data_IF_434250389823
#
_entry.id   IF_434250389823
#
_cell.length_a   1.000
_cell.length_b   1.000
_cell.length_c   1.000
_cell.angle_alpha   90.00
_cell.angle_beta   90.00
_cell.angle_gamma   90.00
#
_symmetry.space_group_name_H-M   'P 1'
#
loop_
_entity.id
_entity.type
_entity.pdbx_description
1 polymer ?
#
# COMPACT_ATOMS: atom_id res chain seq x y z
N UNK A 1 -8.26 -13.58 -27.15
CA UNK A 1 -7.74 -13.14 -25.65
C UNK A 1 -8.69 -13.44 -24.50
N UNK A 2 -8.84 -14.58 -23.79
CA UNK A 2 -9.74 -14.89 -22.60
C UNK A 2 -9.21 -13.08 -21.78
N UNK A 3 -9.99 -12.39 -21.44
CA UNK A 3 -10.21 -11.02 -20.45
C UNK A 3 -8.78 -11.27 -18.97
N UNK A 4 -8.18 -11.42 -19.28
CA UNK A 4 -7.59 -11.11 -17.96
C UNK A 4 -7.63 -10.57 -16.74
N UNK A 5 -8.83 -9.63 -17.00
CA UNK A 5 -9.49 -8.92 -15.73
C UNK A 5 -10.07 -10.00 -14.95
N UNK A 6 -10.93 -10.93 -15.44
CA UNK A 6 -11.47 -11.89 -14.73
C UNK A 6 -10.95 -12.88 -14.02
N UNK A 7 -9.37 -13.35 -13.96
CA UNK A 7 -8.41 -14.36 -14.02
C UNK A 7 -8.16 -14.27 -12.27
N UNK A 8 -8.16 -15.00 -11.53
CA UNK A 8 -8.04 -14.85 -10.00
C UNK A 8 -6.16 -14.77 -10.21
N UNK A 9 -5.64 -13.27 -9.84
CA UNK A 9 -5.21 -13.59 -9.57
C UNK A 9 -4.15 -13.31 -8.35
N UNK A 10 -2.51 -13.81 -7.80
CA UNK A 10 -1.92 -14.23 -6.53
C UNK A 10 -1.99 -12.60 -6.31
N UNK A 11 -2.09 -11.97 -4.65
CA UNK A 11 -1.80 -10.41 -4.45
C UNK A 11 -0.72 -10.68 -3.06
N UNK A 12 0.21 -10.19 -2.98
CA UNK A 12 1.24 -10.18 -1.94
C UNK A 12 0.71 -8.62 -0.83
N UNK A 13 0.25 -8.64 0.52
CA UNK A 13 0.21 -7.29 1.32
C UNK A 13 1.29 -7.11 2.14
N UNK A 14 2.60 -6.44 1.84
CA UNK A 14 3.16 -6.24 3.15
C UNK A 14 2.62 -5.40 4.53
N UNK A 15 2.53 -5.72 5.57
CA UNK A 15 2.10 -5.09 6.25
C UNK A 15 3.15 -5.05 7.77
N UNK A 16 2.89 -4.35 8.59
CA UNK A 16 4.28 -4.08 9.79
C UNK A 16 3.76 -5.81 10.76
N UNK A 17 4.78 -5.99 11.43
CA UNK A 17 4.99 -7.08 12.24
C UNK A 17 3.76 -6.85 13.37
N UNK A 18 3.04 -7.79 13.98
CA UNK A 18 1.97 -7.85 14.67
C UNK A 18 0.44 -7.26 13.97
N UNK A 19 0.43 -6.96 12.44
CA UNK A 19 -0.41 -6.14 12.05
C UNK A 19 -1.64 -7.63 11.19
N UNK A 20 -0.89 -8.32 10.99
CA UNK A 20 -1.49 -9.36 9.80
C UNK A 20 -3.00 -9.81 10.00
N UNK A 21 -3.62 -10.15 10.97
CA UNK A 21 -4.77 -10.38 11.63
C UNK A 21 -5.42 -8.98 11.30
N UNK A 22 -5.12 -8.26 11.86
CA UNK A 22 -6.00 -6.64 11.52
C UNK A 22 -6.01 -6.63 9.77
N UNK A 23 -5.20 -7.04 8.79
CA UNK A 23 -4.98 -6.38 7.70
C UNK A 23 -5.51 -7.52 6.67
N UNK A 24 -5.95 -8.87 7.46
CA UNK A 24 -6.73 -10.02 6.68
C UNK A 24 -8.49 -9.39 6.61
N UNK A 25 -8.57 -8.82 8.13
CA UNK A 25 -9.87 -8.21 8.52
C UNK A 25 -10.36 -7.48 7.54
N UNK A 26 -8.99 -5.89 6.90
CA UNK A 26 -9.25 -5.20 6.22
C UNK A 26 -10.07 -5.54 4.96
N UNK A 27 -8.96 -6.52 4.46
CA UNK A 27 -8.76 -7.52 3.29
C UNK A 27 -10.39 -7.82 2.98
N UNK A 28 -10.86 -8.89 3.80
CA UNK A 28 -12.14 -9.40 3.81
C UNK A 28 -13.04 -7.88 4.07
N UNK A 29 -13.26 -6.64 4.69
CA UNK A 29 -14.36 -5.68 4.79
C UNK A 29 -13.98 -5.06 3.28
N UNK A 30 -13.20 -5.08 2.56
CA UNK A 30 -13.26 -4.25 1.46
C UNK A 30 -13.65 -4.97 0.36
N UNK A 31 -12.66 -6.00 0.46
CA UNK A 31 -13.08 -7.29 -1.33
C UNK A 31 -14.03 -8.45 -1.09
N UNK A 32 -14.33 -9.05 0.24
CA UNK A 32 -15.35 -10.13 0.83
C UNK A 32 -14.68 -10.82 0.53
N UNK A 33 -12.87 -11.18 0.18
CA UNK A 33 -12.22 -12.18 0.56
C UNK A 33 -12.26 -13.36 1.78
N UNK A 34 -12.02 -14.29 1.59
CA UNK A 34 -12.07 -15.27 3.00
C UNK A 34 -11.79 -16.49 2.85
N UNK A 35 -11.47 -16.90 3.81
CA UNK A 35 -10.96 -18.56 4.10
C UNK A 35 -10.29 -19.16 3.46
N UNK A 36 -9.85 -19.48 1.86
CA UNK A 36 -8.91 -20.28 1.28
C UNK A 36 -8.44 -19.23 0.62
N UNK A 37 -9.09 -17.86 0.20
CA UNK A 37 -8.30 -16.94 -0.69
C UNK A 37 -7.73 -16.02 0.16
N UNK A 38 -7.46 -16.21 1.84
CA UNK A 38 -6.97 -15.34 2.16
C UNK A 38 -5.42 -16.45 2.89
N UNK A 39 -3.97 -15.80 3.23
CA UNK A 39 -3.24 -16.77 4.00
C UNK A 39 -2.49 -15.51 4.55
N UNK A 40 -2.47 -15.83 5.61
CA UNK A 40 -1.55 -14.83 7.01
C UNK A 40 -0.79 -15.49 6.72
N UNK A 41 0.66 -14.45 6.53
CA UNK A 41 2.18 -14.76 6.26
C UNK A 41 2.82 -14.09 7.67
N UNK A 42 4.01 -14.92 7.46
CA UNK A 42 5.20 -13.27 8.33
C UNK A 42 5.52 -12.28 7.39
N UNK A 43 4.98 -10.96 7.76
CA UNK A 43 5.32 -9.72 7.39
C UNK A 43 4.17 -9.09 6.24
N UNK A 44 2.95 -9.98 5.83
CA UNK A 44 1.88 -9.48 5.13
C UNK A 44 0.86 -10.68 5.26
N UNK A 45 -0.19 -10.55 4.55
CA UNK A 45 -0.98 -11.70 3.73
C UNK A 45 -0.83 -11.93 2.21
N UNK A 46 -1.29 -13.04 1.81
CA UNK A 46 -1.68 -13.21 1.03
C UNK A 46 -3.14 -13.57 0.12
N UNK A 47 -3.13 -12.95 -0.37
CA UNK A 47 -4.80 -13.04 -1.07
C UNK A 47 -5.07 -13.07 -2.62
N UNK A 48 -6.21 -14.30 -2.90
CA UNK A 48 -6.57 -14.64 -4.18
C UNK A 48 -7.75 -13.51 -4.86
N UNK A 49 -7.73 -12.65 -5.25
CA UNK A 49 -8.50 -11.31 -5.98
C UNK A 49 -8.48 -11.47 -7.52
N UNK A 50 -9.39 -10.33 -7.70
CA UNK A 50 -9.25 -9.85 -8.97
C UNK A 50 -8.92 -8.52 -9.23
N UNK A 51 -8.30 -8.26 -10.55
CA UNK A 51 -8.16 -6.46 -10.76
C UNK A 51 -8.67 -5.71 -10.10
N UNK A 52 -10.23 -5.84 -10.00
CA UNK A 52 -10.73 -4.79 -9.29
C UNK A 52 -10.48 -4.78 -8.35
N UNK A 53 -9.69 -5.80 -7.07
CA UNK A 53 -9.58 -5.97 -5.87
C UNK A 53 -8.21 -5.47 -5.83
N UNK A 54 -7.09 -5.31 -6.68
CA UNK A 54 -6.15 -4.88 -7.09
C UNK A 54 -6.22 -3.33 -7.06
N UNK A 55 -7.08 -2.43 -7.78
CA UNK A 55 -7.61 -1.23 -7.73
C UNK A 55 -8.08 -0.65 -6.20
N UNK A 56 -9.15 -2.16 -5.70
CA UNK A 56 -9.82 -1.45 -4.17
C UNK A 56 -9.15 -1.39 -3.21
N UNK A 57 -8.17 -2.35 -3.10
CA UNK A 57 -7.13 -2.42 -1.83
C UNK A 57 -5.95 -1.00 -2.15
N UNK A 58 -5.56 -0.94 -3.35
CA UNK A 58 -4.92 0.06 -3.39
C UNK A 58 -5.41 1.66 -3.16
N UNK A 59 -6.75 1.55 -3.22
CA UNK A 59 -7.50 2.72 -2.84
C UNK A 59 -7.85 2.79 -1.54
N UNK A 60 -8.48 2.14 -0.68
CA UNK A 60 -8.94 1.65 0.68
C UNK A 60 -8.11 1.27 1.53
N UNK A 61 -7.14 0.56 1.27
CA UNK A 61 -6.37 -0.12 2.41
C UNK A 61 -5.62 0.66 3.40
N UNK A 62 -5.74 0.89 4.38
CA UNK A 62 -4.85 1.59 5.58
C UNK A 62 -3.80 0.85 6.25
N UNK A 63 -3.84 -0.87 6.21
CA UNK A 63 -3.14 -1.27 6.80
C UNK A 63 -1.50 -1.68 6.08
N UNK A 64 -2.06 -2.31 4.93
CA UNK A 64 -1.23 -2.67 3.69
C UNK A 64 -0.08 -1.74 3.48
N UNK A 65 1.33 -1.81 3.36
CA UNK A 65 1.83 -1.00 3.50
C UNK A 65 2.14 -1.11 1.13
N UNK A 66 1.81 -1.40 0.89
CA UNK A 66 1.66 -2.04 -0.86
C UNK A 66 0.57 -2.74 -1.21
N UNK A 67 0.04 -3.00 -2.10
CA UNK A 67 0.11 -4.22 -3.11
C UNK A 67 0.59 -4.61 -4.48
N UNK A 68 1.06 -5.77 -3.93
CA UNK A 68 1.98 -6.34 -4.81
C UNK A 68 1.19 -7.58 -5.45
N UNK A 69 1.65 -7.61 -6.79
CA UNK A 69 0.88 -9.15 -7.56
C UNK A 69 1.81 -9.82 -8.08
N UNK A 70 1.96 -11.22 -7.67
CA UNK A 70 3.01 -12.45 -7.62
C UNK A 70 2.98 -13.15 -8.93
N UNK A 71 3.88 -12.60 -9.66
CA UNK A 71 3.94 -12.99 -11.30
C UNK A 71 4.93 -14.46 -11.49
N UNK A 72 5.58 -14.75 -10.33
CA UNK A 72 5.96 -16.36 -10.24
C UNK A 72 7.05 -16.25 -9.01
N UNK A 73 6.72 -17.55 -8.26
CA UNK A 73 7.23 -17.90 -7.02
C UNK A 73 7.95 -19.15 -7.67
N UNK A 74 8.84 -19.50 -7.09
CA UNK A 74 9.42 -21.57 -7.66
C UNK A 74 11.02 -21.16 -6.76
N UNK A 75 11.21 -22.44 -6.49
CA UNK A 75 12.32 -23.09 -5.46
C UNK A 75 13.36 -22.40 -6.43
N UNK A 76 14.84 -21.63 -6.02
CA UNK A 76 15.86 -20.53 -6.36
C UNK A 76 16.88 -20.63 -5.23
N UNK A 77 17.85 -21.67 -5.87
CA UNK A 77 19.20 -21.68 -5.31
C UNK A 77 20.07 -20.81 -5.28
N UNK A 78 20.46 -20.92 -6.94
CA UNK A 78 21.22 -20.30 -7.60
C UNK A 78 20.80 -18.95 -8.77
N UNK A 79 21.70 -18.13 -9.29
CA UNK A 79 21.92 -17.18 -10.00
C UNK A 79 21.20 -17.38 -11.39
N UNK A 80 21.60 -18.51 -11.59
CA UNK A 80 20.88 -18.94 -13.54
C UNK A 80 19.53 -19.50 -13.04
N UNK A 81 19.41 -19.96 -12.03
CA UNK A 81 17.82 -20.57 -11.33
C UNK A 81 16.88 -19.38 -11.34
N UNK A 82 17.71 -17.99 -10.78
CA UNK A 82 16.81 -16.96 -10.47
C UNK A 82 16.53 -16.19 -12.13
N UNK A 83 17.67 -16.30 -12.89
CA UNK A 83 17.58 -15.61 -14.13
C UNK A 83 16.65 -16.36 -14.75
N UNK A 84 16.57 -18.05 -15.04
CA UNK A 84 15.72 -19.08 -15.51
C UNK A 84 14.21 -18.03 -15.09
N UNK A 85 13.98 -18.47 -13.89
CA UNK A 85 12.58 -18.00 -13.08
C UNK A 85 12.41 -16.99 -13.73
N UNK A 86 12.66 -15.15 -13.89
CA UNK A 86 12.73 -14.27 -14.44
C UNK A 86 12.32 -14.22 -16.01
N UNK A 87 13.16 -14.87 -16.66
CA UNK A 87 12.95 -15.08 -18.23
C UNK A 87 11.97 -15.67 -18.23
N UNK A 88 10.85 -16.46 -17.49
CA UNK A 88 9.81 -17.41 -17.37
C UNK A 88 8.98 -15.90 -17.72
N UNK A 89 8.66 -15.30 -16.69
CA UNK A 89 7.46 -14.41 -16.49
C UNK A 89 7.06 -13.56 -18.11
N UNK A 90 6.08 -13.51 -18.53
CA UNK A 90 5.88 -12.70 -19.74
C UNK A 90 5.50 -10.89 -19.39
N UNK A 91 6.83 -10.55 -19.55
CA UNK A 91 7.06 -8.98 -18.77
C UNK A 91 6.05 -8.18 -19.45
N UNK A 92 6.07 -8.51 -21.18
CA UNK A 92 5.50 -7.69 -21.84
C UNK A 92 3.76 -7.96 -21.82
N UNK A 93 3.54 -8.33 -21.38
CA UNK A 93 1.81 -8.20 -20.58
C UNK A 93 2.00 -7.28 -19.68
N UNK A 94 2.87 -7.10 -19.07
CA UNK A 94 2.77 -6.16 -18.01
C UNK A 94 3.23 -4.65 -18.44
N UNK A 95 4.21 -4.38 -19.00
CA UNK A 95 4.55 -3.41 -19.73
C UNK A 95 5.52 -3.49 -20.97
N UNK A 96 5.50 -2.18 -20.90
CA UNK A 96 6.46 -2.12 -23.11
C UNK A 96 7.71 -1.37 -22.72
N UNK A 97 8.58 -1.13 -23.73
CA UNK A 97 9.71 -1.11 -23.57
C UNK A 97 9.56 0.63 -23.44
N UNK A 98 8.73 1.01 -23.42
CA UNK A 98 8.90 2.76 -23.72
C UNK A 98 8.56 3.17 -21.59
N UNK A 99 8.10 1.99 -21.43
CA UNK A 99 8.25 2.26 -19.64
C UNK A 99 9.68 2.41 -19.14
N UNK A 100 9.97 2.74 -18.16
CA UNK A 100 11.01 2.54 -17.10
C UNK A 100 10.90 1.59 -16.07
N UNK A 101 11.87 1.06 -16.15
CA UNK A 101 11.82 -0.55 -14.93
C UNK A 101 13.10 -0.15 -13.54
N UNK A 102 12.72 -0.65 -12.20
CA UNK A 102 13.57 -1.07 -11.52
C UNK A 102 13.50 -2.36 -10.75
N UNK A 103 14.74 -2.56 -10.40
CA UNK A 103 14.55 -4.45 -9.21
C UNK A 103 14.78 -4.17 -7.90
N UNK A 104 13.91 -4.08 -7.12
CA UNK A 104 14.18 -3.93 -5.43
C UNK A 104 14.03 -5.40 -5.39
N UNK A 105 15.38 -5.72 -4.01
CA UNK A 105 15.09 -7.09 -3.72
C UNK A 105 15.27 -6.73 -2.16
N UNK A 106 14.55 -7.81 -1.71
CA UNK A 106 14.26 -7.93 -0.07
C UNK A 106 14.77 -9.47 0.13
N UNK A 107 14.96 -9.97 1.08
CA UNK A 107 15.82 -11.07 1.45
C UNK A 107 15.70 -11.79 3.17
N UNK A 108 15.33 -13.21 3.20
CA UNK A 108 15.11 -13.55 4.54
C UNK A 108 15.83 -14.98 4.25
N UNK A 109 16.63 -15.04 5.27
CA UNK A 109 17.40 -16.53 5.10
C UNK A 109 17.87 -17.28 3.89
N UNK A 110 18.51 -16.04 3.13
CA UNK A 110 18.41 -16.77 1.85
C UNK A 110 20.14 -17.31 1.33
N UNK A 111 20.30 -17.99 0.78
CA UNK A 111 21.74 -18.68 0.39
C UNK A 111 22.45 -17.18 -0.69
N UNK A 112 21.74 -16.37 -1.39
CA UNK A 112 22.51 -15.18 -2.28
C UNK A 112 23.43 -14.43 -1.50
N UNK A 113 24.76 -14.47 -1.90
CA UNK A 113 25.77 -13.95 -0.91
C UNK A 113 25.69 -11.93 -1.46
N UNK A 114 25.14 -11.74 -3.06
CA UNK A 114 24.79 -10.54 -2.78
C UNK A 114 23.19 -10.49 -2.98
N UNK A 115 23.01 -9.53 -2.71
CA UNK A 115 21.26 -9.10 -3.42
C UNK A 115 20.81 -8.50 -4.26
N UNK A 116 22.24 -7.05 -4.31
CA UNK A 116 22.83 -6.76 -5.18
C UNK A 116 22.61 -7.28 -6.36
N UNK A 117 23.52 -8.29 -6.64
CA UNK A 117 23.51 -8.88 -7.87
C UNK A 117 22.39 -9.81 -8.22
N UNK A 118 21.85 -10.20 -7.16
CA UNK A 118 20.34 -10.83 -7.54
C UNK A 118 19.20 -10.19 -8.45
N UNK A 119 19.15 -8.96 -7.76
CA UNK A 119 18.77 -7.64 -8.77
C UNK A 119 19.14 -7.25 -10.13
N UNK A 120 20.22 -7.52 -10.23
CA UNK A 120 21.06 -7.32 -11.40
C UNK A 120 21.05 -8.62 -12.66
N UNK A 121 20.21 -9.59 -11.89
CA UNK A 121 20.37 -11.23 -12.38
C UNK A 121 18.85 -11.16 -13.14
N UNK A 122 18.01 -10.51 -11.99
CA UNK A 122 16.50 -10.10 -12.58
C UNK A 122 16.46 -9.57 -13.57
N UNK A 123 17.11 -7.82 -13.73
CA UNK A 123 17.15 -7.25 -14.34
C UNK A 123 17.63 -7.31 -15.89
N UNK A 124 18.58 -8.30 -15.82
CA UNK A 124 19.41 -8.76 -17.39
C UNK A 124 18.15 -9.42 -17.84
N UNK A 125 17.01 -10.27 -16.84
CA UNK A 125 16.67 -11.34 -17.85
C UNK A 125 15.07 -11.14 -18.24
N UNK A 126 14.91 -9.76 -17.63
CA UNK A 126 13.65 -8.82 -18.40
C UNK A 126 13.98 -7.71 -19.40
N UNK A 127 15.62 -7.60 -19.35
CA UNK A 127 15.45 -7.12 -20.63
C UNK A 127 16.16 -7.90 -21.92
N UNK A 128 16.71 -8.94 -21.35
CA UNK A 128 16.93 -9.82 -22.75
C UNK A 128 15.62 -10.47 -23.14
N UNK A 129 14.79 -10.98 -22.50
CA UNK A 129 13.53 -11.05 -22.39
C UNK A 129 12.75 -10.34 -23.83
N UNK A 130 12.88 -8.85 -22.65
CA UNK A 130 12.39 -7.86 -24.25
C UNK A 130 13.10 -7.94 -25.24
N UNK A 131 14.09 -7.88 -25.23
CA UNK A 131 15.33 -8.07 -26.80
C UNK A 131 14.58 -8.80 -28.16
N UNK A 132 14.54 -10.31 -26.86
CA UNK A 132 14.11 -11.46 -27.62
C UNK A 132 13.23 -11.48 -28.38
N UNK A 133 12.09 -10.67 -28.02
CA UNK A 133 10.37 -10.75 -28.45
C UNK A 133 10.00 -9.23 -28.80
N UNK A 134 10.78 -8.08 -29.02
CA UNK A 134 10.33 -7.13 -29.50
C UNK A 134 12.13 -6.31 -30.03
N UNK A 135 12.97 -6.85 -29.88
CA UNK A 135 14.38 -6.31 -30.09
C UNK A 135 14.90 -5.19 -29.54
N UNK A 136 13.98 -4.44 -28.56
CA UNK A 136 14.33 -3.36 -27.97
C UNK A 136 13.98 -3.78 -26.21
N UNK A 137 15.07 -3.10 -25.59
CA UNK A 137 14.64 -3.67 -24.06
C UNK A 137 14.16 -2.22 -23.38
N UNK A 138 13.42 -2.29 -22.30
CA UNK A 138 12.77 -0.82 -21.56
C UNK A 138 14.39 -0.48 -20.72
N UNK A 139 14.24 1.24 -20.69
CA UNK A 139 15.59 1.72 -19.62
C UNK A 139 15.28 1.49 -18.17
N UNK A 140 16.48 1.06 -17.78
CA UNK A 140 16.33 0.98 -16.14
C UNK A 140 16.30 2.60 -15.65
N UNK A 141 15.40 2.91 -14.32
CA UNK A 141 15.42 3.95 -13.36
C UNK A 141 15.09 4.04 -12.37
N UNK A 142 16.28 4.28 -11.23
CA UNK A 142 16.62 4.13 -9.97
C UNK A 142 15.48 4.96 -8.91
N UNK A 143 15.63 6.52 -9.13
CA UNK A 143 14.53 6.75 -8.68
C UNK A 143 13.23 7.24 -9.01
N UNK A 144 12.68 7.79 -10.14
CA UNK A 144 11.18 7.12 -10.26
C UNK A 144 10.81 6.33 -11.50
N UNK A 145 10.71 5.51 -10.89
CA UNK A 145 10.99 4.00 -12.22
C UNK A 145 9.10 4.14 -12.44
N UNK A 146 8.66 3.77 -13.94
CA UNK A 146 7.37 3.54 -14.24
C UNK A 146 6.76 1.78 -13.59
N UNK A 147 7.91 0.86 -13.58
CA UNK A 147 7.71 0.15 -13.20
C UNK A 147 8.69 -0.50 -11.94
N UNK A 148 7.87 -1.27 -10.97
CA UNK A 148 8.84 -1.43 -9.71
C UNK A 148 8.60 -3.04 -9.48
N UNK A 149 9.82 -4.04 -9.95
CA UNK A 149 9.44 -5.11 -9.77
C UNK A 149 10.11 -5.58 -8.32
N UNK A 150 9.83 -6.32 -7.57
CA UNK A 150 10.34 -6.84 -6.02
C UNK A 150 10.68 -8.30 -6.25
N UNK A 151 12.20 -8.87 -6.06
CA UNK A 151 12.32 -10.13 -5.47
C UNK A 151 12.45 -10.10 -4.42
N UNK A 152 11.38 -11.16 -3.68
CA UNK A 152 11.85 -11.32 -2.74
C UNK A 152 12.13 -12.96 -2.80
N UNK A 153 13.45 -12.85 -2.08
CA UNK A 153 14.21 -14.29 -1.47
C UNK A 153 14.05 -14.88 -0.20
N UNK A 154 12.87 -15.95 0.16
CA UNK A 154 12.87 -16.35 1.63
C UNK A 154 13.46 -18.27 1.57
N UNK A 155 14.62 -18.36 2.11
CA UNK A 155 15.25 -19.93 2.10
C UNK A 155 15.63 -19.95 0.51
N UNK A 156 15.23 -20.94 0.17
CA UNK A 156 15.17 -22.30 -0.99
C UNK A 156 14.29 -21.55 -2.29
N UNK A 157 13.50 -20.22 -2.06
CA UNK A 157 12.82 -19.57 -2.69
C UNK A 157 12.81 -18.46 -3.09
N UNK A 158 12.40 -18.12 -4.46
CA UNK A 158 12.34 -16.81 -4.98
C UNK A 158 10.73 -16.13 -5.61
N UNK A 159 10.27 -14.98 -4.77
CA UNK A 159 9.06 -14.74 -5.50
C UNK A 159 9.65 -13.68 -6.35
N UNK A 160 9.10 -13.56 -7.67
CA UNK A 160 8.67 -12.06 -8.59
C UNK A 160 7.37 -11.23 -8.14
N UNK A 161 7.43 -10.23 -7.60
CA UNK A 161 5.86 -9.62 -7.69
C UNK A 161 6.39 -7.96 -8.70
N UNK A 162 5.02 -7.48 -8.88
CA UNK A 162 4.69 -6.33 -9.74
C UNK A 162 4.36 -5.66 -8.39
N UNK A 163 4.81 -4.34 -8.69
CA UNK A 163 4.17 -3.04 -7.78
C UNK A 163 3.06 -2.49 -8.55
N UNK A 164 1.75 -2.73 -8.02
CA UNK A 164 0.64 -2.12 -8.26
C UNK A 164 0.59 -0.62 -7.70
N UNK A 165 1.40 -0.62 -6.57
CA UNK A 165 1.22 0.81 -5.37
C UNK A 165 1.78 1.85 -6.13
N UNK A 166 3.44 1.79 -6.46
CA UNK A 166 4.01 2.77 -6.96
C UNK A 166 4.64 3.17 -5.74
N UNK A 167 4.82 4.72 -5.37
CA UNK A 167 4.83 5.05 -3.78
C UNK A 167 4.48 4.23 -2.70
N UNK A 168 4.73 3.95 -1.37
CA UNK A 168 4.21 3.13 -0.43
C UNK A 168 2.80 3.83 -0.15
N UNK A 169 1.92 3.08 0.49
CA UNK A 169 0.31 3.34 0.82
C UNK A 169 0.44 3.83 1.93
N UNK A 170 1.12 4.56 2.84
CA UNK A 170 1.65 5.13 3.86
C UNK A 170 1.50 6.65 3.46
N UNK A 171 1.91 6.92 2.15
CA UNK A 171 1.99 7.97 1.90
C UNK A 171 0.76 8.66 1.24
N UNK A 172 0.20 9.02 2.05
CA UNK A 172 -1.97 9.56 1.87
C UNK A 172 -1.64 10.67 0.65
N UNK A 173 -0.75 11.48 0.93
CA UNK A 173 -1.20 12.52 -0.41
C UNK A 173 -1.09 13.74 0.40
N UNK A 174 -1.28 13.85 1.68
CA UNK A 174 -1.75 15.27 2.48
C UNK A 174 -0.84 15.66 3.25
N UNK A 175 0.15 14.80 4.13
CA UNK A 175 0.97 15.28 4.61
C UNK A 175 2.57 15.76 4.07
N UNK A 176 2.75 17.24 4.83
CA UNK A 176 3.53 18.18 4.01
C UNK A 176 4.40 18.68 4.87
N UNK A 177 3.64 18.91 6.40
CA UNK A 177 4.16 19.40 7.52
C UNK A 177 4.39 17.67 8.14
N UNK A 178 6.38 17.96 9.12
CA UNK A 178 5.82 16.81 9.28
C UNK A 178 7.44 17.54 10.38
N UNK A 179 7.41 16.02 11.88
CA UNK A 179 8.47 16.68 12.66
C UNK A 179 9.14 15.80 12.40
N UNK A 180 10.26 15.63 13.43
CA UNK A 180 12.05 14.70 13.02
C UNK A 180 11.25 13.45 13.23
N UNK A 181 10.39 12.64 13.39
CA UNK A 181 10.21 11.10 13.59
C UNK A 181 8.37 11.13 13.40
N UNK A 182 8.02 11.10 12.07
CA UNK A 182 6.97 11.37 11.73
C UNK A 182 6.44 9.62 11.99
N UNK A 183 5.08 9.55 12.52
CA UNK A 183 4.48 8.30 12.67
C UNK A 183 3.66 7.76 11.56
N UNK A 184 4.14 6.54 10.59
CA UNK A 184 4.10 6.04 9.51
C UNK A 184 2.32 6.18 9.53
N UNK A 185 1.27 6.30 8.48
CA UNK A 185 -0.27 6.73 8.53
C UNK A 185 -0.40 4.98 8.47
N UNK A 186 0.15 4.02 8.46
CA UNK A 186 -0.19 2.87 7.73
C UNK A 186 0.18 1.69 9.62
N UNK A 187 1.14 2.52 10.71
CA UNK A 187 1.03 2.19 12.04
C UNK A 187 0.06 3.03 12.38
N UNK A 188 -0.23 4.26 11.98
CA UNK A 188 -1.30 5.36 12.84
C UNK A 188 -2.87 4.31 12.82
N UNK A 189 -3.16 3.76 11.80
CA UNK A 189 -3.97 3.02 11.35
C UNK A 189 -4.42 1.38 12.08
N UNK A 190 -3.29 0.87 12.11
CA UNK A 190 -2.90 -0.32 13.11
C UNK A 190 -3.30 -0.18 14.86
N UNK A 191 -2.75 0.94 15.05
CA UNK A 191 -3.09 1.05 16.36
C UNK A 191 -4.25 1.78 16.69
N UNK A 192 -5.32 2.15 16.01
CA UNK A 192 -6.63 2.50 16.40
C UNK A 192 -7.18 1.45 15.73
N UNK A 193 -7.07 0.54 15.17
CA UNK A 193 -7.59 -1.34 15.05
C UNK A 193 -7.09 -2.22 16.25
N UNK A 194 -5.98 -2.14 17.04
CA UNK A 194 -5.38 -2.80 18.20
C UNK A 194 -6.14 -2.34 19.14
N UNK A 195 -6.20 -0.64 19.40
CA UNK A 195 -7.03 -0.18 20.59
C UNK A 195 -8.79 -0.54 20.10
N UNK A 196 -9.39 -1.09 19.48
CA UNK A 196 -10.51 -1.66 19.08
C UNK A 196 -11.61 -0.23 18.55
N UNK A 197 -10.72 0.79 18.61
CA UNK A 197 -11.28 2.13 18.11
C UNK A 197 -12.25 2.43 16.61
N UNK A 198 -11.21 1.39 16.02
CA UNK A 198 -11.40 1.36 14.06
C UNK A 198 -11.53 -0.93 13.91
N UNK A 199 -12.91 -0.67 13.79
CA UNK A 199 -13.16 -2.26 13.23
C UNK A 199 -12.98 -2.64 12.04
N UNK A 200 -11.44 -3.17 11.60
CA UNK A 200 -11.40 -3.19 9.75
C UNK A 200 -12.64 -3.94 9.11
N UNK A 201 -12.68 -5.12 9.56
CA UNK A 201 -13.66 -6.59 9.22
C UNK A 201 -14.83 -5.54 8.38
N UNK A 202 -15.52 -4.69 9.55
CA UNK A 202 -16.62 -4.03 9.04
C UNK A 202 -16.33 -2.56 9.08
N UNK A 203 -15.68 -2.40 8.31
CA UNK A 203 -15.36 -0.92 8.08
C UNK A 203 -15.85 0.06 9.13
N UNK A 204 -16.18 -0.49 10.21
CA UNK A 204 -16.75 1.00 11.22
C UNK A 204 -15.61 1.32 12.53
N UNK A 205 -16.36 2.57 12.79
CA UNK A 205 -15.21 2.88 13.96
C UNK A 205 -16.42 3.27 15.23
N UNK A 206 -15.56 3.24 16.61
CA UNK A 206 -16.67 2.96 17.69
C UNK A 206 -17.15 4.61 18.13
N UNK A 207 -18.29 4.35 19.00
CA UNK A 207 -18.64 5.72 19.52
C UNK A 207 -18.08 6.44 19.88
N UNK A 208 -17.40 6.35 21.11
CA UNK A 208 -16.51 6.84 21.84
C UNK A 208 -15.56 8.07 21.16
N UNK A 209 -14.82 8.81 21.90
CA UNK A 209 -14.86 9.72 21.80
C UNK A 209 -12.84 9.36 21.37
N UNK A 210 -12.37 9.66 20.23
CA UNK A 210 -10.76 9.84 20.60
C UNK A 210 -10.04 10.67 20.99
N UNK A 211 -8.88 10.59 22.09
CA UNK A 211 -8.07 11.83 22.00
C UNK A 211 -6.12 10.85 21.73
N UNK A 212 -5.83 12.01 21.44
CA UNK A 212 -4.31 11.44 21.08
C UNK A 212 -3.46 13.21 22.18
N UNK A 213 -2.78 12.81 23.14
CA UNK A 213 -2.36 13.57 23.71
C UNK A 213 -1.15 14.35 23.35
N UNK A 214 -0.76 13.69 22.21
CA UNK A 214 0.76 13.68 21.87
C UNK A 214 1.07 13.45 20.19
N UNK A 215 -0.21 14.45 19.77
CA UNK A 215 -0.86 14.20 18.48
C UNK A 215 0.54 14.88 17.58
N UNK A 216 1.63 15.01 17.50
CA UNK A 216 2.72 15.67 16.66
C UNK A 216 2.17 16.64 15.47
N UNK A 217 2.11 16.12 14.29
CA UNK A 217 2.07 16.31 13.06
C UNK A 217 0.64 16.09 12.55
N UNK A 218 -0.38 15.11 13.47
CA UNK A 218 -1.54 15.06 13.62
C UNK A 218 -1.67 13.97 12.87
N UNK A 219 -0.87 12.63 12.46
CA UNK A 219 -0.78 11.42 12.23
C UNK A 219 -2.03 10.71 12.40
N UNK A 220 -2.81 10.67 14.25
CA UNK A 220 -3.41 9.18 14.29
C UNK A 220 -4.88 9.91 14.16
N UNK A 221 -4.86 11.44 14.70
CA UNK A 221 -6.09 11.85 14.40
C UNK A 221 -6.58 12.60 13.21
N UNK A 222 -6.15 11.96 12.39
CA UNK A 222 -5.84 12.80 10.69
C UNK A 222 -6.75 11.44 10.50
N UNK A 223 -5.67 10.08 10.13
CA UNK A 223 -6.45 8.64 10.07
C UNK A 223 -7.75 8.21 10.67
N UNK A 224 -7.95 8.08 12.28
CA UNK A 224 -9.33 8.32 12.90
C UNK A 224 -10.28 9.36 11.88
N UNK A 225 -10.05 10.60 11.96
CA UNK A 225 -10.99 11.68 10.99
C UNK A 225 -11.31 10.70 9.75
N UNK A 226 -10.16 10.72 8.91
CA UNK A 226 -10.56 10.03 7.58
C UNK A 226 -11.30 8.54 7.62
N UNK A 227 -11.01 7.61 8.86
CA UNK A 227 -12.01 6.33 9.36
C UNK A 227 -13.31 7.33 9.07
N UNK A 228 -13.87 7.89 10.26
CA UNK A 228 -14.99 8.26 10.58
C UNK A 228 -15.88 8.97 9.73
N UNK A 229 -15.00 10.08 8.49
CA UNK A 229 -15.62 10.12 7.22
C UNK A 229 -15.92 9.52 5.96
N UNK A 230 -15.58 7.84 6.39
CA UNK A 230 -14.81 7.12 5.55
C UNK A 230 -14.56 7.49 3.91
N UNK A 231 -13.51 8.14 4.28
CA UNK A 231 -12.71 8.53 3.05
C UNK A 231 -11.24 8.17 2.42
N UNK A 232 -11.58 7.48 1.37
CA UNK A 232 -10.49 6.70 0.96
C UNK A 232 -9.03 7.23 1.22
N UNK A 233 -8.03 6.11 1.92
CA UNK A 233 -6.74 6.73 2.08
C UNK A 233 -5.64 7.57 0.73
N UNK A 234 -6.18 6.41 -0.29
CA UNK A 234 -5.87 6.88 -1.52
C UNK A 234 -6.12 7.58 -2.30
N UNK A 235 -7.83 8.65 -2.06
CA UNK A 235 -8.05 9.26 -2.97
C UNK A 235 -7.36 11.00 -4.02
N UNK A 236 -6.02 10.83 -2.78
CA UNK A 236 -5.19 11.82 -3.36
C UNK A 236 -4.41 11.67 -3.86
N UNK A 237 -4.01 10.46 -4.40
CA UNK A 237 -2.57 10.21 -5.04
C UNK A 237 -2.50 9.04 -6.15
N UNK A 238 -1.93 8.99 -7.39
CA UNK A 238 -1.78 8.34 -8.31
C UNK A 238 -1.01 6.79 -7.68
N UNK A 239 -1.47 5.48 -9.06
CA UNK A 239 -0.61 4.75 -8.36
C UNK A 239 0.06 4.16 -9.64
N UNK A 240 0.65 3.06 -9.37
CA UNK A 240 1.48 2.41 -10.69
C UNK A 240 0.82 1.57 -11.41
N UNK A 241 -0.06 1.48 -10.85
CA UNK A 241 -1.32 0.21 -11.74
C UNK A 241 -1.66 0.95 -13.12
N UNK A 242 -1.94 2.67 -13.04
CA UNK A 242 -2.76 3.35 -13.67
C UNK A 242 -1.76 3.07 -15.23
N UNK A 243 -0.56 2.96 -15.08
CA UNK A 243 0.40 2.53 -16.16
C UNK A 243 0.23 0.98 -16.86
N UNK A 244 -0.26 0.00 -16.02
CA UNK A 244 -0.32 -1.22 -16.83
C UNK A 244 -1.63 -1.58 -17.84
N UNK A 245 -1.55 -2.09 -18.76
CA UNK A 245 -2.40 -3.12 -19.31
C UNK A 245 -3.72 -3.30 -19.31
N UNK A 246 -3.70 -3.69 -18.16
CA UNK A 246 -5.03 -3.92 -17.51
C UNK A 246 -5.64 -2.51 -17.02
N UNK A 247 -4.90 -1.63 -17.29
CA UNK A 247 -5.54 -0.45 -16.42
C UNK A 247 -7.00 0.22 -17.48
N UNK A 248 -8.05 0.12 -16.39
CA UNK A 248 -9.49 0.77 -17.36
C UNK A 248 -9.77 1.95 -16.72
N UNK A 249 -9.82 3.25 -17.26
CA UNK A 249 -9.97 4.72 -16.59
C UNK A 249 -11.35 4.52 -16.06
N UNK A 250 -12.28 4.03 -17.16
CA UNK A 250 -13.89 4.30 -16.34
C UNK A 250 -14.01 3.10 -15.49
N UNK A 251 -13.40 2.20 -15.17
CA UNK A 251 -14.27 0.92 -14.04
C UNK A 251 -13.15 2.01 -12.90
N UNK A 252 -11.97 2.65 -12.79
CA UNK A 252 -11.53 3.20 -11.75
C UNK A 252 -11.57 4.73 -11.71
N UNK A 253 -12.65 5.17 -12.52
CA UNK A 253 -13.28 6.39 -12.18
C UNK A 253 -14.81 6.44 -11.28
N UNK A 254 -15.41 5.24 -11.95
CA UNK A 254 -16.43 4.34 -11.18
C UNK A 254 -16.09 4.36 -9.71
N UNK A 255 -14.73 3.33 -9.28
CA UNK A 255 -14.59 3.11 -8.12
C UNK A 255 -14.06 4.39 -7.50
N UNK A 256 -13.52 5.41 -8.12
CA UNK A 256 -13.40 6.65 -6.90
C UNK A 256 -14.76 7.63 -6.51
N UNK A 257 -15.69 7.54 -7.94
CA UNK A 257 -17.09 8.24 -7.68
C UNK A 257 -17.73 7.67 -6.42
N UNK A 258 -18.10 6.21 -6.49
CA UNK A 258 -18.06 5.52 -5.35
C UNK A 258 -17.90 5.76 -4.00
N UNK A 259 -16.33 5.90 -4.27
CA UNK A 259 -15.67 6.13 -2.67
C UNK A 259 -16.38 7.89 -2.31
N UNK A 260 -16.38 8.83 -3.51
CA UNK A 260 -16.72 9.95 -3.01
C UNK A 260 -18.10 9.75 -2.42
N UNK A 261 -18.85 9.48 -2.89
CA UNK A 261 -20.70 9.26 -2.74
C UNK A 261 -20.74 8.55 -1.09
N UNK A 262 -19.76 7.64 -1.17
CA UNK A 262 -19.62 7.13 0.82
C UNK A 262 -19.63 8.18 1.75
N UNK A 263 -18.75 9.39 1.18
CA UNK A 263 -17.98 10.07 2.33
C UNK A 263 -19.16 10.43 2.81
N UNK A 264 -19.25 10.20 4.39
CA UNK A 264 -20.03 11.15 5.27
C UNK A 264 -19.66 12.44 5.85
N UNK A 265 -20.46 13.20 6.00
CA UNK A 265 -19.97 14.50 6.33
C UNK A 265 -19.59 14.82 7.92
N UNK A 266 -19.16 15.79 7.81
CA UNK A 266 -18.40 16.24 9.21
C UNK A 266 -19.25 16.03 10.20
N UNK A 267 -19.27 15.80 11.38
CA UNK A 267 -20.65 15.83 12.54
C UNK A 267 -20.47 17.51 12.73
N UNK A 268 -21.81 17.76 13.64
CA UNK A 268 -21.84 18.62 13.84
C UNK A 268 -20.74 19.28 15.58
N UNK A 269 -20.22 18.81 16.06
CA UNK A 269 -19.39 18.48 17.23
C UNK A 269 -18.24 17.38 17.10
N UNK A 270 -16.92 17.58 16.52
CA UNK A 270 -15.65 16.73 17.14
C UNK A 270 -16.13 15.89 17.56
N UNK A 271 -15.48 14.83 17.89
CA UNK A 271 -15.40 13.50 18.62
C UNK A 271 -13.90 13.08 18.36
N UNK A 272 -12.88 13.66 17.87
CA UNK A 272 -11.43 13.88 17.61
C UNK A 272 -10.54 14.51 17.99
N UNK A 273 -9.97 14.42 19.01
CA UNK A 273 -9.41 15.47 19.65
C UNK A 273 -7.84 15.12 19.06
N UNK A 274 -6.96 16.02 19.62
CA UNK A 274 -5.44 16.12 19.46
C UNK A 274 -4.83 17.34 20.17
N UNK A 275 -3.70 16.84 20.87
CA UNK A 275 -3.00 18.28 21.70
C UNK A 275 -1.57 17.61 21.40
N UNK A 276 -0.63 18.72 21.30
CA UNK A 276 0.49 18.65 21.49
C UNK A 276 1.41 19.78 22.41
N UNK A 277 2.25 19.64 23.30
CA UNK A 277 3.06 20.79 24.16
C UNK A 277 3.60 21.35 23.29
N UNK A 278 4.09 21.28 21.74
CA UNK A 278 4.49 22.05 21.05
C UNK A 278 3.74 23.01 19.91
N UNK A 279 3.47 24.19 20.35
CA UNK A 279 2.37 24.52 19.28
C UNK A 279 2.51 24.89 17.94
N UNK A 280 3.96 24.54 17.53
CA UNK A 280 4.69 24.18 15.90
C UNK A 280 3.62 23.03 15.64
N UNK A 281 4.09 22.18 16.47
CA UNK A 281 3.35 20.34 15.57
C UNK A 281 1.90 20.58 15.77
N UNK A 282 0.90 21.65 16.44
CA UNK A 282 -0.56 21.42 16.55
C UNK A 282 -0.75 22.58 15.03
N UNK A 283 0.42 23.36 15.08
CA UNK A 283 -0.27 24.04 13.44
C UNK A 283 0.36 23.30 12.25
N UNK A 284 1.32 22.10 12.36
CA UNK A 284 1.20 21.19 11.26
C UNK A 284 -0.03 20.39 11.28
N UNK A 285 -0.37 19.98 12.11
CA UNK A 285 -1.42 19.23 12.35
C UNK A 285 -2.73 19.54 11.93
N UNK A 286 -3.35 21.04 11.77
CA UNK A 286 -4.14 21.53 11.39
C UNK A 286 -4.06 21.64 9.89
N UNK A 287 -3.09 22.18 9.21
CA UNK A 287 -2.94 21.76 8.25
C UNK A 287 -2.54 20.90 7.65
N UNK A 288 -2.68 19.79 7.93
CA UNK A 288 -2.08 18.59 7.37
C UNK A 288 -3.76 18.12 7.47
N UNK A 289 -4.73 18.34 8.59
CA UNK A 289 -5.63 18.20 8.40
C UNK A 289 -6.99 18.72 7.62
N UNK A 290 -5.85 19.97 7.17
CA UNK A 290 -7.03 20.98 6.26
C UNK A 290 -6.79 20.19 4.30
N UNK A 291 -5.40 19.93 4.12
CA UNK A 291 -4.90 19.16 3.17
C UNK A 291 -5.68 17.53 3.23
N UNK A 292 -6.26 17.00 4.13
CA UNK A 292 -6.69 15.90 4.23
C UNK A 292 -7.98 15.80 4.17
N UNK A 293 -8.58 17.21 4.41
CA UNK A 293 -10.03 17.61 4.03
C UNK A 293 -11.07 17.23 5.36
N UNK A 294 -10.75 16.84 6.54
CA UNK A 294 -10.83 16.35 7.75
C UNK A 294 -10.70 17.22 9.08
N UNK A 295 -10.49 19.06 8.78
CA UNK A 295 -10.17 19.61 10.00
C UNK A 295 -11.64 19.94 10.72
N UNK A 296 -13.04 19.99 10.25
CA UNK A 296 -13.86 20.10 10.78
C UNK A 296 -14.42 18.64 11.79
N UNK A 297 -13.70 17.42 11.33
CA UNK A 297 -13.87 16.46 12.30
C UNK A 297 -12.77 16.04 13.07
N UNK A 298 -11.93 17.21 13.22
CA UNK A 298 -10.45 17.25 14.37
C UNK A 298 -10.88 18.35 15.28
N UNK A 299 -10.66 18.15 16.79
CA UNK A 299 -10.22 19.97 17.57
C UNK A 299 -8.68 19.67 18.04
N UNK A 300 -7.94 20.54 17.80
CA UNK A 300 -6.38 20.62 17.65
C UNK A 300 -6.31 21.63 18.62
N UNK A 301 -5.39 21.56 19.65
CA UNK A 301 -4.92 22.55 20.89
C UNK A 301 -3.80 22.35 21.38
N UNK A 302 -3.23 23.39 21.61
CA UNK A 302 -1.47 23.33 22.80
C UNK A 302 -2.18 23.13 23.72
N UNK A 303 -1.44 22.04 24.42
CA UNK A 303 -1.44 22.13 25.92
C UNK A 303 -0.42 20.48 26.29
N UNK A 304 -0.32 20.64 27.55
CA UNK A 304 0.59 19.66 28.01
C UNK A 304 -0.11 18.00 28.40
N UNK A 305 0.06 17.12 28.51
CA UNK A 305 -0.28 15.58 28.40
C UNK A 305 -0.94 15.80 30.07
N UNK A 306 0.16 16.38 30.77
CA UNK A 306 -0.14 15.75 32.17
C UNK A 306 -0.54 16.81 32.98
N UNK A 307 -0.85 17.90 32.50
CA UNK A 307 -1.79 18.80 33.40
C UNK A 307 -3.42 19.13 32.78
N UNK A 308 -3.76 17.94 32.87
CA UNK A 308 -5.63 17.54 32.33
C UNK A 308 -5.62 16.11 33.40
#
# INVERSE_FOLDING_TARGET
MPCMSDEALTLFLPCAAGVQDFLADEVHGLTGLAGQDLLIERGGIYARGRWRDVMRLNLHSRLAQRVLLELAHAPCESEDALYALARRVPWEDWFGTRHTFRVDVTARGSAFKSLQFAALRVKDAVADRFRERSGARPSVQTQQPDVRIHLHLDGAHASLLLDTSGEPLFKRGWRQDKGDAPLKETLAAAMLAASGWWQPARRAVAAQPLYDPCCGSGTIVIEAAQLALDLPPGGQRRFAFERLPLFKRDEWQAMKDEAEAAARPAPAAPRIFGSDVSHRMVDFAQRNAERAGVAQAVQLRGGDALQR
#
